data_IF_135446054594
#
_entry.id   IF_135446054594
#
_cell.length_a   1.000
_cell.length_b   1.000
_cell.length_c   1.000
_cell.angle_alpha   90.00
_cell.angle_beta   90.00
_cell.angle_gamma   90.00
#
_symmetry.space_group_name_H-M   'P 1'
#
loop_
_entity.id
_entity.type
_entity.pdbx_description
1 polymer ?
#
# COMPACT_ATOMS: atom_id res chain seq x y z
N UNK A 1 -9.78 -28.07 -16.80
CA UNK A 1 -8.13 -27.34 -16.27
C UNK A 1 -7.04 -26.48 -16.89
N UNK A 2 -7.76 -26.21 -18.18
CA UNK A 2 -7.06 -25.11 -19.02
C UNK A 2 -6.86 -23.69 -18.81
N UNK A 3 -8.09 -23.59 -17.86
CA UNK A 3 -8.35 -21.99 -17.91
C UNK A 3 -7.69 -21.64 -16.23
N UNK A 4 -7.64 -22.21 -15.64
CA UNK A 4 -6.27 -21.75 -14.53
C UNK A 4 -4.78 -21.99 -14.84
N UNK A 5 -4.60 -22.35 -16.03
CA UNK A 5 -3.30 -22.52 -16.33
C UNK A 5 -2.53 -20.97 -17.59
N UNK A 6 -3.79 -20.81 -17.77
CA UNK A 6 -3.49 -19.95 -19.05
C UNK A 6 -3.24 -18.33 -18.75
N UNK A 7 -3.29 -17.66 -17.88
CA UNK A 7 -3.63 -16.36 -17.27
C UNK A 7 -4.97 -15.70 -18.12
N UNK A 8 -6.12 -16.56 -18.39
CA UNK A 8 -7.53 -16.14 -18.81
C UNK A 8 -8.37 -14.73 -17.98
N UNK A 9 -7.42 -14.06 -16.86
CA UNK A 9 -7.68 -13.19 -16.79
C UNK A 9 -8.03 -11.80 -17.03
N UNK A 10 -7.30 -11.20 -18.09
CA UNK A 10 -7.70 -10.43 -18.88
C UNK A 10 -8.67 -10.98 -20.02
N UNK A 11 -8.93 -12.01 -20.33
CA UNK A 11 -9.94 -12.76 -21.12
C UNK A 11 -11.39 -12.36 -20.52
N UNK A 12 -11.69 -12.43 -19.77
CA UNK A 12 -13.23 -12.04 -18.95
C UNK A 12 -13.50 -10.71 -18.64
N UNK A 13 -14.22 -10.11 -19.04
CA UNK A 13 -14.79 -8.99 -19.40
C UNK A 13 -15.39 -8.54 -17.77
N UNK A 14 -15.94 -9.60 -17.08
CA UNK A 14 -16.25 -9.61 -15.63
C UNK A 14 -15.26 -9.40 -14.49
N UNK A 15 -14.56 -10.23 -14.45
CA UNK A 15 -13.05 -10.07 -13.80
C UNK A 15 -12.33 -8.72 -13.64
N UNK A 16 -12.19 -8.39 -15.16
CA UNK A 16 -11.74 -7.14 -15.32
C UNK A 16 -12.16 -5.52 -14.69
N UNK A 17 -14.03 -6.08 -14.79
CA UNK A 17 -14.61 -5.16 -13.94
C UNK A 17 -14.42 -4.75 -12.64
N UNK A 18 -14.42 -6.35 -11.96
CA UNK A 18 -14.54 -6.57 -10.38
C UNK A 18 -13.29 -5.97 -10.38
N UNK A 19 -11.80 -6.11 -11.06
CA UNK A 19 -10.53 -5.66 -10.55
C UNK A 19 -10.62 -4.53 -10.46
N UNK A 20 -10.84 -3.70 -11.92
CA UNK A 20 -10.67 -2.62 -11.36
C UNK A 20 -11.49 -1.72 -10.75
N UNK A 21 -12.83 -1.63 -10.41
CA UNK A 21 -13.90 -1.08 -9.06
C UNK A 21 -13.06 -1.91 -7.70
N UNK A 22 -12.30 -2.88 -7.87
CA UNK A 22 -11.68 -2.73 -6.26
C UNK A 22 -10.02 -1.87 -6.21
N UNK A 23 -9.40 -1.84 -7.32
CA UNK A 23 -8.86 -0.86 -7.34
C UNK A 23 -9.13 0.72 -7.52
N UNK A 24 -10.45 1.35 -7.88
CA UNK A 24 -10.44 2.40 -7.72
C UNK A 24 -11.01 2.57 -6.19
N UNK A 25 -11.22 1.82 -5.29
CA UNK A 25 -11.17 2.17 -3.73
C UNK A 25 -10.11 1.78 -3.13
N UNK A 26 -8.99 0.79 -3.64
CA UNK A 26 -7.82 1.18 -3.22
C UNK A 26 -6.93 2.60 -3.45
N UNK A 27 -7.03 3.03 -4.55
CA UNK A 27 -6.43 4.47 -5.00
C UNK A 27 -7.73 5.37 -4.41
N UNK A 28 -9.03 5.32 -3.84
CA UNK A 28 -9.46 6.46 -2.86
C UNK A 28 -8.54 6.11 -1.61
N UNK A 29 -8.27 4.85 -0.94
CA UNK A 29 -7.87 4.84 0.05
C UNK A 29 -6.76 4.64 0.48
N UNK A 30 -5.70 4.44 -0.69
CA UNK A 30 -4.54 6.00 -0.71
C UNK A 30 -4.70 7.02 -0.54
N UNK A 31 -5.35 7.74 -1.38
CA UNK A 31 -5.46 9.25 -1.64
C UNK A 31 -5.56 9.99 0.02
N UNK A 32 -6.72 9.09 0.28
CA UNK A 32 -7.58 9.35 1.90
C UNK A 32 -5.86 9.62 2.95
N UNK A 33 -5.32 8.16 2.81
CA UNK A 33 -4.56 8.16 3.66
C UNK A 33 -3.31 9.22 3.68
N UNK A 34 -3.05 9.46 2.31
CA UNK A 34 -2.50 10.88 2.09
C UNK A 34 -2.85 11.80 2.45
N UNK A 35 -4.01 12.65 2.19
CA UNK A 35 -4.58 13.62 2.92
C UNK A 35 -4.67 13.86 4.23
N UNK A 36 -5.14 12.18 5.50
CA UNK A 36 -5.40 12.30 6.59
C UNK A 36 -3.95 12.50 7.35
N UNK A 37 -2.86 11.80 6.74
CA UNK A 37 -1.43 12.23 7.09
C UNK A 37 -1.38 13.32 7.05
N UNK A 38 -1.20 14.09 6.06
CA UNK A 38 -0.94 15.87 5.83
C UNK A 38 -1.73 16.64 6.86
N UNK A 39 -3.00 16.22 7.14
CA UNK A 39 -3.83 17.01 8.02
C UNK A 39 -3.95 17.44 9.78
N UNK A 40 -3.85 15.73 9.76
CA UNK A 40 -3.04 15.00 11.30
C UNK A 40 -1.60 15.55 11.68
N UNK A 41 -0.88 15.59 10.56
CA UNK A 41 0.39 15.55 10.98
C UNK A 41 1.64 15.96 9.33
N UNK A 42 2.28 16.81 9.59
CA UNK A 42 3.25 17.33 8.89
C UNK A 42 4.01 16.40 8.61
N UNK A 43 5.06 16.74 7.23
CA UNK A 43 6.75 16.42 7.06
C UNK A 43 7.31 16.56 7.51
N UNK A 44 7.20 17.66 8.26
CA UNK A 44 8.28 18.35 9.70
C UNK A 44 8.75 17.36 10.70
N UNK A 45 9.61 17.39 11.41
CA UNK A 45 10.01 16.73 12.73
C UNK A 45 8.87 17.18 14.00
N UNK A 46 8.77 18.59 13.97
CA UNK A 46 7.85 19.46 14.86
C UNK A 46 6.89 18.92 14.65
N UNK A 47 6.21 18.56 13.83
CA UNK A 47 4.71 18.57 13.38
C UNK A 47 4.40 16.83 14.03
N UNK A 48 5.56 16.28 13.96
CA UNK A 48 5.51 14.88 14.27
C UNK A 48 5.31 14.54 15.72
N UNK A 49 6.68 14.98 16.23
CA UNK A 49 7.20 15.18 18.13
C UNK A 49 5.39 15.82 18.61
N UNK A 50 4.93 17.17 18.15
CA UNK A 50 4.19 17.27 18.97
C UNK A 50 2.61 16.47 18.66
N UNK A 51 2.32 15.73 17.73
CA UNK A 51 1.52 15.03 17.62
C UNK A 51 1.37 13.83 18.39
N UNK A 52 2.01 13.07 18.79
CA UNK A 52 3.03 12.07 19.64
C UNK A 52 2.94 12.68 20.96
N UNK A 53 3.84 13.72 21.54
CA UNK A 53 3.94 13.87 22.76
C UNK A 53 3.15 15.23 23.40
N UNK A 54 2.12 16.05 22.26
CA UNK A 54 1.24 16.89 22.41
C UNK A 54 1.94 18.31 22.17
N UNK A 55 0.91 19.26 22.46
CA UNK A 55 2.12 20.57 22.24
C UNK A 55 1.33 21.71 23.31
N UNK A 56 2.06 22.33 23.47
CA UNK A 56 1.52 23.56 24.89
C UNK A 56 0.63 24.28 23.79
N UNK A 57 1.64 24.64 22.82
CA UNK A 57 1.39 25.79 22.00
C UNK A 57 -0.50 25.77 21.82
N UNK A 58 -0.70 24.20 21.13
CA UNK A 58 -1.56 23.78 20.38
C UNK A 58 -2.63 23.30 21.75
N UNK A 59 -2.05 23.40 22.54
CA UNK A 59 -3.06 23.01 24.18
C UNK A 59 -3.58 21.55 23.96
N UNK A 60 -2.68 20.47 23.43
CA UNK A 60 -3.01 19.28 22.86
C UNK A 60 -2.41 18.24 23.90
N UNK A 61 -2.59 17.47 24.53
CA UNK A 61 -2.31 16.19 25.46
C UNK A 61 -1.32 15.50 24.91
N UNK A 62 -0.41 14.44 25.35
CA UNK A 62 0.05 13.46 24.78
C UNK A 62 -0.31 12.93 24.37
N UNK A 63 -0.35 11.51 23.28
CA UNK A 63 -1.25 10.73 22.96
C UNK A 63 -1.42 9.41 24.25
N UNK A 64 -2.38 9.14 24.30
CA UNK A 64 -2.17 7.84 25.32
C UNK A 64 -2.28 6.32 25.58
N UNK A 65 -1.46 6.09 26.27
CA UNK A 65 -1.37 4.30 25.59
C UNK A 65 -2.56 3.42 25.62
N UNK A 66 -3.78 3.78 25.79
CA UNK A 66 -4.83 3.44 24.95
C UNK A 66 -4.97 3.25 23.63
N UNK A 67 -5.12 4.88 23.65
CA UNK A 67 -5.53 5.35 22.07
C UNK A 67 -3.84 4.90 21.31
N UNK A 68 -2.84 4.38 21.24
CA UNK A 68 -1.98 4.13 20.54
C UNK A 68 -2.17 2.38 20.26
N UNK A 69 -2.86 1.93 21.50
CA UNK A 69 -3.01 0.60 21.21
C UNK A 69 -4.14 0.21 20.08
N UNK A 70 -5.05 1.13 20.29
CA UNK A 70 -6.45 0.98 19.59
C UNK A 70 -5.95 1.43 18.20
N UNK A 71 -5.02 2.23 18.01
CA UNK A 71 -5.01 2.06 16.95
C UNK A 71 -3.77 1.13 15.92
N UNK A 72 -2.96 0.56 16.99
CA UNK A 72 -2.47 -0.47 16.36
C UNK A 72 -3.39 -1.46 16.65
N UNK A 73 -4.14 -1.98 16.65
CA UNK A 73 -4.88 -3.55 16.93
C UNK A 73 -5.83 -2.94 15.64
N UNK A 74 -5.85 -1.84 15.23
CA UNK A 74 -7.64 -1.62 14.25
C UNK A 74 -6.20 -1.90 12.63
N UNK A 75 -5.03 -0.87 12.84
CA UNK A 75 -4.00 -0.88 11.59
C UNK A 75 -3.78 -1.96 11.07
N UNK A 76 -2.82 -3.18 12.31
CA UNK A 76 -2.03 -4.34 12.08
C UNK A 76 -3.03 -5.15 11.35
N UNK A 77 -4.27 -5.58 11.37
CA UNK A 77 -4.84 -6.29 10.62
C UNK A 77 -5.68 -5.47 9.34
N UNK A 78 -6.00 -4.59 9.36
CA UNK A 78 -6.50 -3.86 8.13
C UNK A 78 -5.23 -3.67 7.16
N UNK A 79 -3.92 -3.25 7.54
CA UNK A 79 -2.92 -2.79 6.72
C UNK A 79 -2.09 -4.26 5.99
N UNK A 80 -2.17 -5.63 6.90
CA UNK A 80 -2.00 -6.91 6.05
C UNK A 80 -2.73 -6.99 5.43
N UNK A 81 -4.27 -6.62 5.55
CA UNK A 81 -5.03 -7.32 4.28
C UNK A 81 -4.81 -6.62 3.55
N UNK A 82 -5.14 -5.52 3.32
CA UNK A 82 -4.98 -3.73 1.89
C UNK A 82 -3.52 -4.59 1.08
N UNK A 83 -2.36 -5.01 2.04
CA UNK A 83 -1.09 -4.66 1.91
C UNK A 83 -0.97 -6.21 1.17
N UNK A 84 -1.52 -7.29 1.46
CA UNK A 84 -1.58 -8.88 1.15
C UNK A 84 -2.37 -8.54 -0.07
N UNK A 85 -3.47 -8.08 -0.32
CA UNK A 85 -4.30 -7.87 -1.52
C UNK A 85 -3.88 -7.70 -2.40
N UNK A 86 -3.08 -6.38 -2.32
CA UNK A 86 -2.24 -5.65 -3.81
C UNK A 86 -1.32 -6.29 -4.30
N UNK A 87 -0.20 -6.87 -3.22
CA UNK A 87 0.76 -7.70 -3.45
C UNK A 87 0.70 -8.48 -4.09
N UNK A 88 -0.52 -9.43 -3.70
CA UNK A 88 -0.78 -10.98 -3.84
C UNK A 88 -1.58 -11.44 -5.24
N UNK A 89 -2.18 -9.81 -6.12
CA UNK A 89 -2.42 -9.11 -6.80
C UNK A 89 -1.52 -8.79 -8.45
N UNK A 90 -0.25 -8.44 -7.59
CA UNK A 90 1.35 -8.13 -8.62
C UNK A 90 1.98 -9.77 -8.85
N UNK A 91 1.47 -10.83 -8.12
CA UNK A 91 2.02 -12.19 -8.39
C UNK A 91 1.84 -11.97 -9.80
N UNK A 92 0.61 -11.90 -10.18
CA UNK A 92 -0.14 -12.12 -11.61
C UNK A 92 0.28 -11.25 -12.52
N UNK A 93 1.21 -9.83 -12.31
CA UNK A 93 1.69 -9.00 -13.08
C UNK A 93 3.04 -9.52 -13.85
N UNK A 94 3.37 -9.48 -15.02
CA UNK A 94 4.36 -10.34 -15.62
C UNK A 94 5.71 -9.44 -15.52
N UNK A 95 6.06 -9.36 -14.23
CA UNK A 95 7.35 -8.22 -14.16
C UNK A 95 8.44 -9.18 -13.64
N UNK A 96 9.47 -8.96 -13.49
CA UNK A 96 10.70 -9.50 -13.56
C UNK A 96 10.61 -9.99 -11.73
N UNK A 97 11.44 -11.10 -11.57
CA UNK A 97 11.21 -11.70 -10.11
C UNK A 97 11.69 -10.77 -9.17
N UNK A 98 13.01 -10.43 -9.34
CA UNK A 98 13.51 -9.56 -8.75
C UNK A 98 12.57 -8.19 -7.93
N UNK A 99 12.01 -7.70 -8.92
CA UNK A 99 11.67 -6.85 -9.20
C UNK A 99 10.16 -7.02 -8.24
N UNK A 100 9.61 -7.67 -8.63
CA UNK A 100 8.41 -8.33 -7.69
C UNK A 100 8.87 -8.64 -6.48
N UNK A 101 9.51 -9.33 -5.86
CA UNK A 101 9.96 -9.57 -4.53
C UNK A 101 9.83 -8.64 -3.58
N UNK A 102 10.78 -7.46 -4.19
CA UNK A 102 11.14 -5.94 -3.95
C UNK A 102 9.67 -5.30 -3.62
N UNK A 103 9.25 -5.02 -4.24
CA UNK A 103 7.82 -4.61 -4.22
C UNK A 103 6.47 -5.45 -3.88
N UNK A 104 6.72 -6.83 -3.40
CA UNK A 104 6.18 -7.54 -2.16
C UNK A 104 6.47 -7.09 -0.60
N UNK A 105 7.47 -7.33 -0.66
CA UNK A 105 8.03 -6.77 0.64
C UNK A 105 8.16 -5.46 1.17
N UNK A 106 8.54 -4.73 0.52
CA UNK A 106 8.51 -3.12 1.04
C UNK A 106 7.63 -2.53 1.84
N UNK A 107 6.12 -2.76 1.01
CA UNK A 107 5.13 -2.24 1.75
C UNK A 107 4.57 -2.88 3.25
N UNK A 108 5.36 -4.21 3.62
CA UNK A 108 4.99 -4.47 4.44
C UNK A 108 6.11 -3.99 5.62
N UNK A 109 7.20 -3.99 5.09
CA UNK A 109 8.19 -3.50 5.83
C UNK A 109 7.84 -2.18 6.76
N UNK A 110 7.46 -1.55 5.48
CA UNK A 110 7.31 0.35 5.94
C UNK A 110 6.03 0.05 6.49
N UNK A 111 4.66 -0.29 6.26
CA UNK A 111 3.65 -0.80 7.19
C UNK A 111 3.97 -0.47 8.99
N UNK A 112 5.10 -1.79 9.05
CA UNK A 112 5.09 -1.96 10.33
C UNK A 112 6.08 -1.16 11.08
N UNK A 113 7.11 -0.38 10.32
CA UNK A 113 8.15 0.40 10.74
C UNK A 113 7.42 1.73 10.92
N UNK A 114 6.27 2.03 10.30
CA UNK A 114 5.23 2.68 10.37
C UNK A 114 4.53 3.14 11.92
N UNK A 115 3.79 1.87 12.29
CA UNK A 115 3.47 1.69 13.05
C UNK A 115 4.48 1.64 14.53
N UNK A 116 5.51 1.19 13.99
CA UNK A 116 6.41 0.71 15.12
C UNK A 116 6.94 2.32 15.87
N UNK A 117 7.16 3.10 14.84
CA UNK A 117 7.97 4.72 15.00
C UNK A 117 6.99 5.00 15.93
N UNK A 118 5.40 4.97 15.20
CA UNK A 118 4.22 5.85 16.83
C UNK A 118 5.10 5.74 17.95
N UNK A 119 5.72 4.41 18.09
CA UNK A 119 5.57 3.64 19.38
C UNK A 119 7.27 4.57 20.08
N UNK A 120 7.85 4.44 19.09
CA UNK A 120 9.30 4.83 19.82
C UNK A 120 9.47 6.40 19.71
N UNK A 121 8.34 6.86 19.18
CA UNK A 121 8.44 8.76 19.36
C UNK A 121 8.11 8.69 20.60
N UNK A 122 6.96 8.32 21.05
CA UNK A 122 6.33 8.22 22.47
C UNK A 122 6.62 7.84 23.50
N UNK A 123 7.43 6.55 23.40
CA UNK A 123 7.80 5.66 24.65
C UNK A 123 8.97 5.99 24.55
N UNK A 124 10.37 6.32 23.67
CA UNK A 124 11.48 5.84 23.65
C UNK A 124 12.50 7.17 23.14
N UNK A 125 12.08 8.18 22.43
CA UNK A 125 12.76 9.34 21.61
C UNK A 125 11.66 10.20 20.36
N UNK A 126 12.08 11.42 21.15
CA UNK A 126 11.72 11.87 19.92
C UNK A 126 12.17 12.23 18.46
N UNK A 127 13.68 11.87 18.26
CA UNK A 127 14.25 11.52 17.33
C UNK A 127 13.85 10.77 16.38
N UNK A 128 13.02 9.43 16.64
CA UNK A 128 12.17 8.75 15.59
C UNK A 128 11.33 9.23 14.76
N UNK A 129 10.96 10.58 14.99
CA UNK A 129 9.87 11.22 13.86
C UNK A 129 10.55 11.03 12.94
N UNK A 130 11.94 11.20 12.15
CA UNK A 130 12.59 10.69 11.12
C UNK A 130 12.06 9.29 10.91
N UNK A 131 11.79 8.26 11.24
CA UNK A 131 11.54 7.24 11.55
C UNK A 131 10.39 6.79 10.73
N UNK A 132 9.50 7.51 10.89
CA UNK A 132 7.93 8.30 11.10
C UNK A 132 7.69 8.61 9.67
N UNK A 133 8.14 9.73 9.62
CA UNK A 133 8.47 10.64 8.02
C UNK A 133 8.83 9.31 7.00
N UNK A 134 9.79 8.66 7.05
CA UNK A 134 10.60 7.83 6.26
C UNK A 134 9.79 6.58 5.59
N UNK A 135 8.94 6.43 6.44
CA UNK A 135 8.17 5.14 6.71
C UNK A 135 6.37 5.25 5.85
N UNK A 136 6.09 6.60 6.35
CA UNK A 136 5.13 7.16 5.67
C UNK A 136 5.41 7.41 4.08
N UNK A 137 6.23 8.04 4.09
CA UNK A 137 6.68 8.17 2.43
C UNK A 137 7.25 6.76 1.93
N UNK A 138 7.90 5.77 2.25
CA UNK A 138 8.29 4.90 1.53
C UNK A 138 7.10 3.37 1.60
N UNK A 139 6.10 3.81 2.74
CA UNK A 139 4.84 3.18 2.49
C UNK A 139 3.83 4.09 1.18
N UNK A 140 3.86 4.83 0.88
CA UNK A 140 3.32 5.98 0.13
C UNK A 140 3.39 5.28 -1.26
N UNK A 141 4.74 5.80 -1.34
CA UNK A 141 5.59 5.42 -2.57
C UNK A 141 5.70 4.02 -2.97
N UNK A 142 5.99 2.89 -2.20
CA UNK A 142 5.77 1.69 -2.42
C UNK A 142 3.66 1.19 -2.78
N UNK A 143 3.01 1.87 -2.54
CA UNK A 143 1.64 1.61 -2.79
C UNK A 143 1.21 2.20 -3.63
N UNK A 144 1.61 3.32 -3.95
CA UNK A 144 1.31 4.01 -5.58
C UNK A 144 1.87 3.42 -6.13
N UNK A 145 3.59 2.71 -6.29
CA UNK A 145 3.61 1.88 -7.27
C UNK A 145 3.06 0.41 -7.86
N UNK A 146 2.97 -0.22 -6.50
CA UNK A 146 1.82 -1.41 -6.44
C UNK A 146 0.73 -0.83 -7.83
N UNK A 147 -0.03 -0.19 -6.89
CA UNK A 147 -1.29 0.18 -7.06
C UNK A 147 -1.15 0.65 -9.03
N UNK A 148 -0.45 1.41 -9.59
CA UNK A 148 0.23 1.76 -11.04
C UNK A 148 0.70 0.50 -11.89
N UNK A 149 1.28 0.05 -11.07
CA UNK A 149 2.05 -1.82 -11.93
C UNK A 149 0.72 -2.81 -11.78
N UNK A 150 -0.70 -2.35 -11.29
CA UNK A 150 -1.79 -3.21 -11.18
C UNK A 150 -2.63 -2.71 -12.71
N UNK A 151 -2.65 -1.45 -12.40
CA UNK A 151 -3.57 -0.65 -13.29
C UNK A 151 -2.97 -1.43 -14.81
N UNK A 152 -1.43 -1.13 -15.00
CA UNK A 152 -0.80 -1.69 -16.61
C UNK A 152 -1.20 -2.96 -16.19
N UNK A 153 -1.29 -3.54 -15.19
CA UNK A 153 -0.95 -4.79 -15.63
C UNK A 153 -2.58 -5.28 -16.73
N UNK A 154 -3.52 -4.64 -15.95
CA UNK A 154 -4.69 -4.97 -16.24
C UNK A 154 -5.13 -4.63 -17.95
N UNK A 155 -4.44 -3.27 -18.19
CA UNK A 155 -4.83 -2.35 -19.55
C UNK A 155 -3.69 -3.00 -20.86
N UNK A 156 -3.02 -3.72 -20.32
CA UNK A 156 -1.89 -3.99 -21.20
C UNK A 156 -2.25 -5.43 -21.89
N UNK A 157 -2.31 -5.01 -23.47
CA UNK A 157 -2.94 -5.66 -24.28
C UNK A 157 -1.83 -6.98 -24.48
N UNK A 158 -2.41 -8.12 -24.36
CA UNK A 158 -1.37 -9.28 -24.68
C UNK A 158 -1.38 -9.46 -26.03
N UNK A 159 -0.68 -9.05 -27.11
CA UNK A 159 -0.21 -8.77 -28.74
C UNK A 159 -0.08 -10.37 -29.10
N UNK A 160 0.53 -11.08 -27.97
CA UNK A 160 1.79 -12.50 -28.23
C UNK A 160 0.15 -13.90 -28.67
N UNK A 161 -1.05 -13.05 -28.60
CA UNK A 161 -2.27 -14.26 -28.75
C UNK A 161 -2.83 -14.31 -30.39
N UNK A 162 -2.60 -12.96 -30.74
CA UNK A 162 -3.75 -12.82 -31.75
C UNK A 162 -3.09 -13.67 -32.97
N UNK A 163 -1.88 -13.70 -33.34
CA UNK A 163 -0.71 -14.57 -34.01
C UNK A 163 -1.03 -16.07 -34.29
N UNK A 164 -0.96 -16.67 -33.52
CA UNK A 164 -1.19 -18.06 -33.00
C UNK A 164 -2.79 -18.33 -33.49
N UNK A 165 -3.80 -17.51 -33.46
CA UNK A 165 -4.88 -18.09 -34.08
C UNK A 165 -5.49 -18.12 -35.15
N UNK A 166 -4.47 -17.59 -36.25
CA UNK A 166 -4.70 -17.53 -37.57
C UNK A 166 -3.56 -18.48 -38.31
N UNK A 167 -2.93 -19.60 -38.05
CA UNK A 167 -2.09 -20.22 -38.27
C UNK A 167 -2.34 -21.62 -38.35
N UNK A 168 -3.74 -22.26 -37.79
CA UNK A 168 -4.33 -23.30 -37.43
C UNK A 168 -5.50 -23.54 -37.87
N UNK A 169 -6.05 -23.92 -39.23
CA UNK A 169 -7.27 -23.98 -39.99
C UNK A 169 -7.21 -23.99 -41.23
N UNK A 170 -7.00 -24.42 -42.35
CA UNK A 170 -7.54 -25.28 -42.23
C UNK A 170 -9.13 -26.03 -42.19
#
# INVERSE_FOLDING_TARGET
>A
MKYMMNGGFKMNSFMRLTLSLTLVFFVGFWITNFLLFFHKTGLSYKSVVDYYLGSEAEFTAPRSYQGMLEVTHFHMPMMGLVILLLTHLLLFVPIRNGWRMFWVVIPFLSALTGEASGWLVRFLHPGFAYLKILAFCMLQISLGVVLGLLFWGIWRKDEKKMQDGDSRGW
#
